data_IF_891901538809
#
_entry.id   IF_891901538809
#
_cell.length_a   1.000
_cell.length_b   1.000
_cell.length_c   1.000
_cell.angle_alpha   90.00
_cell.angle_beta   90.00
_cell.angle_gamma   90.00
#
_symmetry.space_group_name_H-M   'P 1'
#
loop_
_entity.id
_entity.type
_entity.pdbx_description
1 polymer ?
#
# COMPACT_ATOMS: atom_id res chain seq x y z
N UNK A 1 22.25 -16.63 3.28
CA UNK A 1 23.52 -15.57 2.61
C UNK A 1 22.77 -15.15 1.42
N UNK A 2 23.10 -15.72 -0.06
CA UNK A 2 22.47 -15.36 -1.06
C UNK A 2 21.39 -14.86 -1.53
N UNK A 3 20.29 -15.53 -0.52
CA UNK A 3 19.03 -15.12 -0.83
C UNK A 3 18.48 -14.24 0.35
N UNK A 4 19.19 -13.85 1.44
CA UNK A 4 19.10 -13.12 2.30
C UNK A 4 19.84 -11.09 1.71
N UNK A 5 20.68 -11.49 1.09
CA UNK A 5 21.09 -10.06 0.39
C UNK A 5 20.13 -10.26 -0.60
N UNK A 6 19.56 -11.09 -1.37
CA UNK A 6 18.65 -10.60 -2.51
C UNK A 6 17.32 -9.68 -1.78
N UNK A 7 16.63 -10.59 -1.02
CA UNK A 7 15.73 -9.92 0.00
C UNK A 7 15.99 -8.55 0.77
N UNK A 8 17.27 -8.56 0.62
CA UNK A 8 17.31 -6.85 1.22
C UNK A 8 17.30 -5.83 0.32
N UNK A 9 17.62 -6.51 -0.92
CA UNK A 9 17.21 -5.26 -2.26
C UNK A 9 16.33 -4.97 -2.48
N UNK A 10 16.30 -6.30 -2.73
CA UNK A 10 14.06 -6.19 -3.13
C UNK A 10 13.53 -5.58 -1.95
N UNK A 11 13.35 -5.86 -0.72
CA UNK A 11 12.89 -4.61 -0.12
C UNK A 11 13.40 -3.26 0.04
N UNK A 12 14.65 -2.68 -0.02
CA UNK A 12 15.28 -1.27 -0.51
C UNK A 12 14.40 -0.81 -1.17
N UNK A 13 14.58 -1.54 -2.14
CA UNK A 13 14.11 -1.37 -3.69
C UNK A 13 12.19 -1.23 -3.62
N UNK A 14 11.74 -1.96 -2.96
CA UNK A 14 10.26 -1.79 -2.67
C UNK A 14 9.85 -0.61 -1.71
N UNK A 15 10.48 0.00 -0.63
CA UNK A 15 10.47 1.28 -0.17
C UNK A 15 11.06 2.34 -0.90
N UNK A 16 11.94 2.56 -1.51
CA UNK A 16 12.02 3.43 -2.60
C UNK A 16 10.61 3.73 -3.46
N UNK A 17 10.26 2.66 -4.26
CA UNK A 17 9.22 2.91 -4.92
C UNK A 17 7.67 3.02 -4.43
N UNK A 18 7.36 2.95 -3.31
CA UNK A 18 6.30 2.85 -2.72
C UNK A 18 6.20 4.82 -1.78
N UNK A 19 7.43 5.01 -1.55
CA UNK A 19 7.70 6.30 -1.12
C UNK A 19 7.62 7.14 -2.19
N UNK A 20 8.22 6.80 -3.56
CA UNK A 20 7.76 7.18 -4.83
C UNK A 20 6.55 7.86 -5.22
N UNK A 21 5.80 6.83 -4.65
CA UNK A 21 4.13 6.51 -5.30
C UNK A 21 3.31 7.62 -4.31
N UNK A 22 3.82 7.75 -2.98
CA UNK A 22 3.17 8.46 -1.97
C UNK A 22 3.45 9.73 -2.07
N UNK A 23 4.97 9.77 -2.82
CA UNK A 23 5.58 11.32 -2.77
C UNK A 23 4.60 12.55 -4.12
N UNK A 24 4.26 11.56 -5.27
CA UNK A 24 3.60 12.09 -6.12
C UNK A 24 2.21 11.92 -6.09
N UNK A 25 1.28 11.64 -5.16
CA UNK A 25 0.04 11.73 -4.59
C UNK A 25 -0.04 12.84 -3.60
N UNK A 26 1.06 12.82 -2.73
CA UNK A 26 1.12 13.78 -2.10
C UNK A 26 1.14 15.80 -2.75
N UNK A 27 2.12 15.14 -3.65
CA UNK A 27 2.06 16.38 -4.59
C UNK A 27 1.47 17.14 -5.36
N UNK A 28 0.37 16.12 -5.67
CA UNK A 28 -1.15 16.42 -5.57
C UNK A 28 -1.93 16.82 -5.26
N UNK A 29 -1.72 17.35 -3.95
CA UNK A 29 -2.25 18.01 -2.88
C UNK A 29 -3.44 16.67 -1.88
N UNK A 30 -3.30 15.34 -2.07
CA UNK A 30 -3.65 14.38 -1.17
C UNK A 30 -3.19 14.60 -0.14
N UNK A 31 -4.18 14.48 1.16
CA UNK A 31 -3.63 14.27 2.93
C UNK A 31 -3.17 13.06 2.22
N UNK A 32 -2.06 12.67 3.75
CA UNK A 32 -0.62 11.45 3.90
C UNK A 32 -2.02 10.57 3.84
N UNK A 33 -3.25 9.97 4.54
CA UNK A 33 -3.61 9.23 4.90
C UNK A 33 -4.16 8.29 3.40
N UNK A 34 -4.77 9.35 2.99
CA UNK A 34 -5.32 9.36 1.31
C UNK A 34 -4.43 8.29 0.50
N UNK A 35 -3.00 9.07 0.57
CA UNK A 35 -1.94 9.29 -0.60
C UNK A 35 -1.55 7.51 -0.21
N UNK A 36 -1.27 7.16 1.26
CA UNK A 36 -0.64 5.68 1.61
C UNK A 36 -1.73 4.78 1.29
N UNK A 37 -3.41 5.30 1.16
CA UNK A 37 -3.92 4.28 1.32
C UNK A 37 -4.27 3.60 -0.87
N UNK A 38 -4.22 4.58 -1.48
CA UNK A 38 -4.08 4.51 -2.99
C UNK A 38 -2.80 4.00 -3.42
N UNK A 39 -1.93 4.16 -2.74
CA UNK A 39 -0.44 3.26 -2.98
C UNK A 39 -0.58 2.14 -2.53
N UNK A 40 -1.39 1.72 -1.56
CA UNK A 40 -1.53 0.41 -1.22
C UNK A 40 -2.57 -0.04 -1.80
N UNK A 41 -3.45 0.09 -1.96
CA UNK A 41 -4.57 -0.17 -3.51
C UNK A 41 -3.76 -0.42 -4.50
N UNK A 42 -2.76 0.45 -4.87
CA UNK A 42 -2.15 0.29 -6.32
C UNK A 42 -1.28 -0.87 -6.28
N UNK A 43 -1.01 -1.49 -5.77
CA UNK A 43 -0.33 -2.10 -4.98
C UNK A 43 -0.49 -3.53 -4.91
N UNK A 44 -1.52 -3.76 -4.59
CA UNK A 44 -2.59 -4.83 -3.96
C UNK A 44 -4.08 -5.17 -5.15
N UNK A 45 -4.34 -4.30 -5.43
CA UNK A 45 -5.42 -4.34 -6.63
C UNK A 45 -4.90 -4.29 -8.07
N UNK A 46 -3.84 -4.83 -8.80
CA UNK A 46 -3.08 -4.80 -9.24
C UNK A 46 -3.01 -6.37 -9.80
N UNK A 47 -2.38 -7.06 -9.20
CA UNK A 47 -1.43 -8.95 -9.63
C UNK A 47 -1.61 -9.57 -7.51
N UNK A 48 -1.40 -8.78 -6.83
CA UNK A 48 -1.19 -9.62 -5.42
C UNK A 48 -2.42 -9.86 -4.45
N UNK A 49 -3.13 -10.73 -4.39
CA UNK A 49 -3.97 -11.10 -3.51
C UNK A 49 -3.56 -10.62 -1.64
N UNK A 50 -4.75 -9.37 -1.31
CA UNK A 50 -4.36 -9.08 0.39
C UNK A 50 -3.72 -9.95 0.91
N UNK A 51 -3.79 -11.15 1.02
CA UNK A 51 -3.56 -12.40 1.84
C UNK A 51 -1.83 -12.45 1.54
N UNK A 52 -1.53 -12.42 0.16
CA UNK A 52 -0.26 -12.58 -0.09
C UNK A 52 0.83 -11.26 0.14
N UNK A 53 0.12 -9.96 0.03
CA UNK A 53 0.51 -8.75 0.79
C UNK A 53 0.93 -8.83 2.41
N UNK A 54 -0.09 -9.20 2.68
CA UNK A 54 0.09 -10.06 4.70
C UNK A 54 1.44 -10.48 4.96
N UNK A 55 1.28 -11.51 4.17
CA UNK A 55 1.99 -12.69 4.31
C UNK A 55 3.93 -12.33 4.06
N UNK A 56 3.84 -11.60 2.80
CA UNK A 56 5.30 -10.63 2.14
C UNK A 56 6.06 -10.21 3.36
N UNK A 57 5.06 -9.17 3.91
CA UNK A 57 5.12 -7.83 4.49
C UNK A 57 5.28 -8.18 5.83
N UNK A 58 5.01 -9.41 6.74
CA UNK A 58 4.61 -9.50 7.73
C UNK A 58 3.42 -9.16 8.69
N UNK A 59 2.46 -8.31 7.64
CA UNK A 59 1.33 -7.58 8.86
C UNK A 59 0.20 -8.33 9.08
N UNK A 60 -0.70 -7.85 9.63
CA UNK A 60 -1.85 -8.59 10.13
C UNK A 60 -2.41 -8.36 9.02
N UNK A 61 -3.40 -9.68 8.61
CA UNK A 61 -4.11 -9.91 7.34
C UNK A 61 -5.56 -9.17 7.58
N UNK A 62 -6.26 -9.54 9.16
CA UNK A 62 -7.19 -8.76 9.30
C UNK A 62 -7.09 -7.25 9.71
N UNK A 63 -6.33 -6.43 10.49
CA UNK A 63 -5.82 -5.31 9.99
C UNK A 63 -5.89 -4.84 8.97
N UNK A 64 -5.33 -5.03 7.99
CA UNK A 64 -4.71 -4.45 6.35
C UNK A 64 -6.38 -4.79 6.08
N UNK A 65 -6.79 -5.86 5.93
CA UNK A 65 -8.39 -5.92 5.42
C UNK A 65 -9.46 -4.96 6.22
N UNK A 66 -9.26 -4.67 7.26
CA UNK A 66 -10.08 -3.31 7.59
C UNK A 66 -10.27 -2.17 7.27
N UNK A 67 -8.61 -2.05 7.13
CA UNK A 67 -7.93 -0.83 6.56
C UNK A 67 -8.11 -0.15 5.37
N UNK A 68 -8.55 -1.55 4.27
CA UNK A 68 -8.45 -1.11 2.97
C UNK A 68 -10.05 -1.04 3.13
N UNK A 69 -10.97 -2.25 3.57
CA UNK A 69 -12.39 -1.89 4.00
C UNK A 69 -12.70 -0.26 4.19
N UNK A 70 -12.09 -0.14 5.33
CA UNK A 70 -12.36 1.73 5.64
C UNK A 70 -12.05 2.89 4.70
N UNK A 71 -11.05 2.49 3.89
CA UNK A 71 -10.91 3.21 2.86
C UNK A 71 -11.58 3.52 1.53
N UNK A 72 -12.16 2.53 1.56
CA UNK A 72 -13.11 2.23 0.38
C UNK A 72 -14.46 2.81 0.68
N UNK A 73 -14.74 2.73 2.09
CA UNK A 73 -15.83 3.13 2.31
C UNK A 73 -15.80 5.02 1.99
N UNK A 74 -15.07 5.57 3.52
CA UNK A 74 -14.46 6.79 3.09
C UNK A 74 -14.48 7.24 1.49
N UNK A 75 -14.29 6.48 0.63
CA UNK A 75 -13.91 7.31 -0.60
C UNK A 75 -15.39 6.95 -1.35
N UNK A 76 -16.09 5.98 -0.63
CA UNK A 76 -17.75 5.97 -1.58
C UNK A 76 -18.28 6.90 -1.15
N UNK A 77 -18.06 7.52 0.20
CA UNK A 77 -18.92 8.36 0.97
C UNK A 77 -18.28 10.01 0.41
N UNK A 78 -16.85 10.26 -0.09
CA UNK A 78 -16.39 11.34 -0.94
C UNK A 78 -17.02 11.90 -1.77
N UNK A 79 -17.76 10.92 -2.97
CA UNK A 79 -18.36 10.68 -4.27
C UNK A 79 -19.97 11.13 -4.04
N UNK A 80 -20.42 11.47 -2.91
CA UNK A 80 -22.02 11.64 -3.17
C UNK A 80 -22.17 13.22 -2.55
N UNK A 81 -20.89 14.36 -2.86
CA UNK A 81 -21.25 15.66 -3.11
C UNK A 81 -20.55 15.98 -3.89
#
# INVERSE_FOLDING_TARGET
MKNEKELEVARSEFIKAFNHLVGILRMKGLKRKVALGLTLMTLIGGRASIRNTAITFGLNYANLLEALERLEEAWNTTLIH
#
